data_IF_190853696669
#
_entry.id   IF_190853696669
#
_cell.length_a   1.000
_cell.length_b   1.000
_cell.length_c   1.000
_cell.angle_alpha   90.00
_cell.angle_beta   90.00
_cell.angle_gamma   90.00
#
_symmetry.space_group_name_H-M   'P 1'
#
loop_
_entity.id
_entity.type
_entity.pdbx_description
1 polymer ?
#
# COMPACT_ATOMS: atom_id res chain seq x y z
N UNK A 1 -6.27 4.54 -6.63
CA UNK A 1 -5.75 3.88 -5.56
C UNK A 1 -4.38 4.05 -5.26
N UNK A 2 -3.75 4.42 -4.34
CA UNK A 2 -2.64 4.72 -4.09
C UNK A 2 -1.26 4.42 -5.21
N UNK A 3 -1.01 3.14 -5.23
CA UNK A 3 -0.08 2.75 -6.34
C UNK A 3 0.01 2.99 -7.70
N UNK A 4 -1.62 3.11 -8.14
CA UNK A 4 -1.76 3.97 -9.42
C UNK A 4 -1.35 5.61 -9.51
N UNK A 5 -1.65 6.12 -8.55
CA UNK A 5 -1.57 7.86 -8.47
C UNK A 5 0.17 7.85 -8.36
N UNK A 6 0.73 7.10 -7.85
CA UNK A 6 2.13 6.67 -8.10
C UNK A 6 2.96 6.08 -9.14
N UNK A 7 2.18 5.60 -10.02
CA UNK A 7 2.63 4.86 -11.30
C UNK A 7 3.13 3.97 -11.10
N UNK A 8 3.27 3.52 -9.96
CA UNK A 8 3.74 1.42 -9.59
C UNK A 8 2.87 0.98 -10.29
N UNK A 9 3.77 -0.60 -10.70
CA UNK A 9 2.84 -1.32 -11.37
C UNK A 9 3.06 -2.60 -9.67
N UNK A 10 2.06 -3.50 -10.09
CA UNK A 10 1.90 -4.75 -8.79
C UNK A 10 3.47 -5.19 -9.25
N UNK A 11 3.78 -5.67 -10.15
CA UNK A 11 5.49 -5.94 -10.67
C UNK A 11 6.32 -5.55 -9.62
N UNK A 12 6.58 -3.77 -9.71
CA UNK A 12 7.34 -2.93 -8.67
C UNK A 12 7.51 -3.37 -7.84
N UNK A 13 6.01 -3.05 -6.66
CA UNK A 13 5.76 -3.21 -5.32
C UNK A 13 5.81 -4.18 -4.73
N UNK A 14 5.96 -5.41 -5.38
CA UNK A 14 6.67 -6.57 -5.15
C UNK A 14 7.83 -6.58 -5.30
N UNK A 15 8.71 -6.63 -5.96
CA UNK A 15 10.19 -6.56 -6.52
C UNK A 15 10.83 -5.49 -4.71
N UNK A 16 10.02 -4.29 -4.82
CA UNK A 16 10.23 -3.54 -3.74
C UNK A 16 10.12 -3.68 -2.03
N UNK A 17 8.97 -4.23 -2.42
CA UNK A 17 8.56 -4.64 -0.30
C UNK A 17 8.64 -5.69 -0.44
N UNK A 18 8.95 -7.02 -1.21
CA UNK A 18 8.00 -8.25 -1.15
C UNK A 18 6.42 -8.68 -0.88
N UNK A 19 5.49 -7.18 -0.54
CA UNK A 19 4.35 -7.65 -0.73
C UNK A 19 3.37 -7.80 -1.94
N UNK A 20 2.74 -8.68 -2.17
CA UNK A 20 1.85 -9.01 -2.84
C UNK A 20 0.56 -7.97 -3.04
N UNK A 21 0.77 -6.69 -3.78
CA UNK A 21 0.35 -5.65 -3.52
C UNK A 21 -1.49 -6.05 -4.12
N UNK A 22 -1.54 -7.01 -5.14
CA UNK A 22 -2.89 -7.65 -5.66
C UNK A 22 -4.03 -8.53 -4.71
N UNK A 23 -3.21 -9.34 -3.78
CA UNK A 23 -3.91 -9.52 -2.92
C UNK A 23 -4.81 -8.96 -2.06
N UNK A 24 -3.75 -7.58 -1.55
CA UNK A 24 -4.71 -7.09 -0.95
C UNK A 24 -5.82 -5.73 -1.65
N UNK A 25 -5.31 -5.45 -2.40
CA UNK A 25 -6.45 -5.26 -4.16
C UNK A 25 -7.66 -5.02 -3.85
N UNK A 26 -7.84 -6.83 -3.73
CA UNK A 26 -8.91 -7.19 -4.00
C UNK A 26 -9.82 -7.86 -2.84
N UNK A 27 -9.47 -7.24 -1.93
CA UNK A 27 -9.89 -7.15 -0.38
C UNK A 27 -10.79 -8.35 0.42
N UNK A 28 -9.64 -9.49 -0.42
CA UNK A 28 -9.95 -10.87 -0.06
C UNK A 28 -9.90 -11.63 1.26
N UNK A 29 -8.94 -10.64 2.06
CA UNK A 29 -8.29 -11.05 3.36
C UNK A 29 -7.84 -9.38 4.01
N UNK A 30 -7.77 -9.69 5.46
CA UNK A 30 -7.35 -8.52 6.34
C UNK A 30 -6.09 -8.83 6.06
N UNK A 31 -5.09 -7.25 5.90
CA UNK A 31 -3.72 -6.96 6.37
C UNK A 31 -3.82 -6.86 7.76
N UNK A 32 -2.74 -7.36 8.14
CA UNK A 32 -1.95 -7.32 9.25
C UNK A 32 -1.30 -5.80 9.19
N UNK A 33 -1.38 -5.25 10.65
CA UNK A 33 -1.36 -4.02 10.85
C UNK A 33 0.77 -3.53 9.98
N UNK A 34 1.49 -4.70 10.55
CA UNK A 34 2.76 -5.06 10.16
C UNK A 34 3.41 -4.31 8.65
N UNK A 35 1.90 -5.44 7.88
CA UNK A 35 2.21 -5.29 6.67
C UNK A 35 1.62 -3.77 5.94
N UNK A 36 0.59 -2.91 6.75
CA UNK A 36 0.17 -2.00 6.24
C UNK A 36 0.81 -1.11 6.17
N UNK A 37 1.73 -0.91 7.97
CA UNK A 37 2.78 0.05 8.10
C UNK A 37 4.01 0.11 6.96
N UNK A 38 4.07 -1.14 6.83
CA UNK A 38 5.76 -1.32 5.15
C UNK A 38 5.23 -0.95 4.47
N UNK A 39 3.64 -0.69 3.94
CA UNK A 39 3.25 0.13 2.58
C UNK A 39 3.14 1.86 2.96
N UNK A 40 2.52 2.23 3.69
CA UNK A 40 2.82 3.71 4.61
C UNK A 40 4.30 4.35 4.46
N UNK A 41 4.84 3.48 4.55
CA UNK A 41 6.60 3.71 4.65
C UNK A 41 7.08 3.77 3.06
N UNK A 42 6.67 2.67 2.33
CA UNK A 42 6.91 2.53 0.88
C UNK A 42 6.25 3.41 0.12
N UNK A 43 5.38 4.28 0.24
CA UNK A 43 4.66 5.56 -0.49
C UNK A 43 4.80 6.92 0.40
N UNK A 44 5.64 6.60 1.60
CA UNK A 44 6.00 8.20 2.36
C UNK A 44 5.01 8.75 2.31
N UNK A 45 3.72 8.00 3.60
CA UNK A 45 2.62 8.46 3.89
C UNK A 45 2.38 8.05 5.40
N UNK A 46 1.67 9.02 6.31
CA UNK A 46 1.43 8.26 7.98
C UNK A 46 0.55 7.48 7.65
N UNK A 47 0.42 6.89 8.53
CA UNK A 47 -0.99 5.89 8.87
C UNK A 47 -1.98 6.84 9.26
N UNK A 48 -1.96 7.93 9.71
CA UNK A 48 -3.08 8.72 9.64
C UNK A 48 -3.23 9.32 8.52
N UNK A 49 -3.17 9.57 7.26
CA UNK A 49 -3.63 9.75 6.23
C UNK A 49 -4.05 8.67 5.25
N UNK A 50 -3.38 7.78 5.70
CA UNK A 50 -4.04 6.25 5.25
C UNK A 50 -5.32 6.03 5.20
N UNK A 51 -5.84 6.27 6.68
CA UNK A 51 -7.44 6.30 7.27
C UNK A 51 -8.24 7.50 7.48
N UNK A 52 -7.39 8.86 6.83
CA UNK A 52 -8.39 9.48 6.97
C UNK A 52 -8.74 9.83 5.63
N UNK A 53 -8.22 9.28 4.32
CA UNK A 53 -7.91 9.61 2.94
C UNK A 53 -7.39 11.04 2.75
N UNK A 54 -6.80 11.71 3.19
CA UNK A 54 -6.64 12.98 2.93
C UNK A 54 -5.16 12.90 2.51
N UNK A 55 -4.71 11.93 1.16
CA UNK A 55 -3.54 11.89 0.58
C UNK A 55 -3.22 13.44 0.06
N UNK A 56 -2.27 14.07 0.97
CA UNK A 56 -1.68 15.83 -0.11
C UNK A 56 -1.17 15.59 -0.86
#
# INVERSE_FOLDING_TARGET
MLRQQKGITQEDALNDTGIHFGRIEQGKRDISFTTLHKICIYFEISLEDFFTNDFK
#
